data_IF_748514717467
#
_entry.id   IF_748514717467
#
_cell.length_a   1.000
_cell.length_b   1.000
_cell.length_c   1.000
_cell.angle_alpha   90.00
_cell.angle_beta   90.00
_cell.angle_gamma   90.00
#
_symmetry.space_group_name_H-M   'P 1'
#
loop_
_entity.id
_entity.type
_entity.pdbx_description
1 polymer ?
#
# COMPACT_ATOMS: atom_id res chain seq x y z
N UNK A 1 6.38 24.95 35.98
CA UNK A 1 5.65 24.27 36.72
C UNK A 1 6.02 25.17 37.95
N UNK A 2 5.52 26.32 38.03
CA UNK A 2 5.65 27.24 39.06
C UNK A 2 4.34 27.19 40.07
N UNK A 3 4.52 26.88 41.13
CA UNK A 3 3.27 26.55 41.85
C UNK A 3 2.81 28.03 42.65
N UNK A 4 1.80 28.84 41.70
CA UNK A 4 1.48 29.99 42.75
C UNK A 4 0.44 29.61 43.24
N UNK A 5 0.55 29.77 44.77
CA UNK A 5 -0.20 30.14 45.83
C UNK A 5 -1.85 30.21 45.19
N UNK A 6 -2.59 29.89 45.58
CA UNK A 6 -4.18 29.61 45.68
C UNK A 6 -4.47 30.61 47.44
N UNK A 7 -4.69 31.37 47.22
CA UNK A 7 -5.00 32.13 48.82
C UNK A 7 -6.51 32.45 48.90
N UNK A 8 -7.19 31.78 49.11
CA UNK A 8 -8.51 31.64 49.56
C UNK A 8 -8.90 32.38 51.12
N UNK A 9 -9.36 33.59 51.12
CA UNK A 9 -10.28 34.10 52.33
C UNK A 9 -11.19 33.50 53.49
N UNK A 10 -10.55 33.15 54.40
CA UNK A 10 -11.11 32.39 55.39
C UNK A 10 -11.49 33.62 56.29
N UNK A 11 -12.85 34.31 56.46
CA UNK A 11 -13.83 34.87 57.15
C UNK A 11 -13.15 34.52 58.71
N UNK A 12 -12.21 34.76 59.78
CA UNK A 12 -12.17 34.80 60.98
C UNK A 12 -13.49 35.44 61.78
N UNK A 13 -14.06 34.59 61.97
CA UNK A 13 -15.14 35.05 63.25
C UNK A 13 -15.27 34.65 64.17
N UNK A 14 -15.17 35.65 65.22
CA UNK A 14 -14.64 35.79 66.75
C UNK A 14 -15.10 35.15 67.39
N UNK A 15 -15.65 33.73 67.78
CA UNK A 15 -16.33 32.99 69.00
C UNK A 15 -15.60 33.09 69.84
N UNK A 16 -15.22 33.45 70.94
CA UNK A 16 -14.63 33.51 72.02
C UNK A 16 -15.86 33.60 73.04
N UNK A 17 -16.20 31.96 73.10
CA UNK A 17 -16.73 31.77 74.49
C UNK A 17 -15.78 30.25 74.78
N UNK A 18 -14.83 30.94 75.93
CA UNK A 18 -14.41 30.99 76.91
C UNK A 18 -15.19 29.46 77.90
N UNK A 19 -15.42 28.28 77.73
CA UNK A 19 -15.95 27.62 79.05
C UNK A 19 -15.11 27.31 79.49
N UNK A 20 -14.41 27.53 80.55
CA UNK A 20 -13.60 27.45 81.87
C UNK A 20 -14.48 26.31 82.43
N UNK A 21 -14.18 24.98 82.14
CA UNK A 21 -14.89 23.83 82.90
C UNK A 21 -14.39 23.72 83.95
N UNK A 22 -14.78 25.12 85.34
CA UNK A 22 -14.35 24.37 86.43
C UNK A 22 -15.65 23.47 87.03
N UNK A 23 -15.36 21.86 86.74
CA UNK A 23 -15.44 20.89 87.31
C UNK A 23 -16.18 21.24 88.86
N UNK A 24 -16.87 20.92 89.82
CA UNK A 24 -17.17 21.12 91.06
C UNK A 24 -15.40 20.36 92.13
N UNK A 25 -15.02 21.77 92.28
CA UNK A 25 -14.10 21.30 93.42
C UNK A 25 -14.08 20.76 94.45
N UNK A 26 -14.31 19.74 95.32
CA UNK A 26 -15.20 19.32 96.73
C UNK A 26 -14.45 19.46 97.53
N UNK A 27 -14.40 20.93 98.41
CA UNK A 27 -13.17 21.00 99.10
C UNK A 27 -13.23 20.46 100.60
N UNK A 28 -14.16 19.45 100.62
CA UNK A 28 -14.83 19.20 101.79
C UNK A 28 -13.84 17.63 102.32
N UNK A 29 -13.25 17.31 101.32
CA UNK A 29 -11.94 15.69 101.28
C UNK A 29 -10.70 16.35 101.62
N UNK A 30 -10.39 15.81 103.17
CA UNK A 30 -9.03 16.47 103.80
C UNK A 30 -7.99 15.09 103.32
N UNK A 31 -8.63 13.81 102.65
CA UNK A 31 -6.99 13.33 102.35
C UNK A 31 -6.97 12.93 100.82
N UNK A 32 -5.67 12.76 100.21
CA UNK A 32 -5.19 12.46 98.97
C UNK A 32 -4.52 14.19 98.16
N UNK A 33 -3.53 14.43 98.41
CA UNK A 33 -2.46 15.10 97.68
C UNK A 33 -1.16 15.31 97.94
N UNK A 34 -0.74 13.62 99.01
CA UNK A 34 0.71 13.65 99.60
C UNK A 34 1.35 12.09 99.02
N UNK A 35 0.39 11.32 98.47
CA UNK A 35 0.75 9.92 97.89
C UNK A 35 1.47 10.03 96.05
N UNK A 36 0.92 10.92 95.45
CA UNK A 36 1.45 10.89 94.46
C UNK A 36 3.00 11.80 94.56
N UNK A 37 3.17 12.40 95.53
CA UNK A 37 4.68 13.13 95.76
C UNK A 37 5.86 11.85 96.25
N UNK A 38 5.42 11.22 96.76
CA UNK A 38 6.22 9.55 97.37
C UNK A 38 6.33 8.73 95.88
N UNK A 39 5.45 9.00 94.81
CA UNK A 39 5.49 8.18 93.89
C UNK A 39 6.78 8.87 92.96
N UNK A 40 6.86 10.27 92.48
CA UNK A 40 8.09 11.13 92.27
C UNK A 40 8.79 11.13 92.91
N UNK A 41 9.16 10.91 93.87
CA UNK A 41 10.29 10.59 94.42
C UNK A 41 10.96 9.65 94.49
N UNK A 42 10.18 8.31 94.31
CA UNK A 42 10.71 6.96 94.31
C UNK A 42 11.08 7.23 92.43
N UNK A 43 10.39 7.32 91.88
CA UNK A 43 10.76 7.69 90.09
C UNK A 43 12.75 8.35 90.18
N UNK A 44 12.46 9.94 90.90
CA UNK A 44 13.50 10.42 90.74
C UNK A 44 14.95 9.60 91.36
N UNK A 45 14.47 8.35 92.30
CA UNK A 45 15.37 7.96 92.89
C UNK A 45 16.25 6.76 92.25
N UNK A 46 15.81 6.38 91.07
CA UNK A 46 15.80 5.21 90.25
C UNK A 46 16.53 5.98 89.33
N UNK A 47 16.64 7.37 88.66
CA UNK A 47 17.51 7.82 88.14
C UNK A 47 19.08 7.66 87.80
N UNK A 48 19.57 6.98 87.40
CA UNK A 48 21.30 6.70 87.09
C UNK A 48 21.72 8.13 86.79
N UNK A 49 21.52 9.65 86.71
CA UNK A 49 22.03 10.68 86.99
C UNK A 49 21.78 10.98 88.17
N UNK A 50 20.62 10.84 88.57
CA UNK A 50 20.21 11.51 89.75
C UNK A 50 21.24 10.52 91.09
N UNK A 51 21.68 9.14 90.78
CA UNK A 51 22.37 8.36 91.80
C UNK A 51 23.80 9.12 91.95
N UNK A 52 24.59 8.96 90.60
CA UNK A 52 25.48 9.52 90.17
C UNK A 52 25.67 10.88 90.97
N UNK A 53 25.04 11.44 91.04
CA UNK A 53 24.97 12.89 91.96
C UNK A 53 25.20 13.06 93.15
N UNK A 54 23.93 11.60 93.64
CA UNK A 54 24.17 11.66 94.93
C UNK A 54 25.44 11.41 95.71
N UNK A 55 25.98 9.87 95.30
CA UNK A 55 27.51 9.25 95.22
C UNK A 55 28.04 10.32 95.46
N UNK A 56 28.48 10.72 94.50
CA UNK A 56 28.99 12.35 94.79
C UNK A 56 29.50 13.68 95.77
N UNK A 57 27.89 13.39 96.46
CA UNK A 57 27.42 14.20 97.41
C UNK A 57 27.76 15.39 96.86
N UNK A 58 27.07 16.11 95.76
CA UNK A 58 27.38 17.50 95.36
C UNK A 58 25.75 17.93 95.23
N UNK A 59 25.68 18.70 95.67
CA UNK A 59 23.96 19.60 95.71
C UNK A 59 23.57 19.51 93.96
N UNK A 60 22.37 18.47 93.72
CA UNK A 60 21.63 18.39 92.57
C UNK A 60 21.83 19.62 91.95
N UNK A 61 21.15 20.78 92.37
CA UNK A 61 21.00 22.12 91.77
C UNK A 61 22.38 22.33 91.00
N UNK A 62 23.35 22.24 91.57
CA UNK A 62 25.09 22.61 91.30
C UNK A 62 25.05 21.59 89.88
N UNK A 63 24.61 20.67 90.47
CA UNK A 63 25.23 19.79 89.10
C UNK A 63 24.46 19.45 87.64
N UNK A 64 23.28 19.49 87.94
CA UNK A 64 21.77 20.48 87.15
C UNK A 64 22.86 21.20 86.31
N UNK A 65 23.43 22.88 86.93
CA UNK A 65 23.56 24.03 85.99
C UNK A 65 24.47 23.65 85.88
N UNK A 66 25.76 22.65 85.69
CA UNK A 66 26.96 22.02 85.10
C UNK A 66 27.00 21.57 84.19
N UNK A 67 25.95 20.37 84.28
CA UNK A 67 24.97 19.47 83.15
C UNK A 67 24.70 20.34 81.98
N UNK A 68 23.94 21.53 82.50
CA UNK A 68 23.01 22.34 81.73
C UNK A 68 24.60 23.10 80.68
N UNK A 69 25.42 23.52 81.66
CA UNK A 69 26.47 24.60 81.14
C UNK A 69 27.38 23.37 79.81
N UNK A 70 27.58 22.22 80.70
CA UNK A 70 28.41 21.71 79.16
C UNK A 70 27.40 20.87 78.47
N UNK A 71 25.88 20.83 78.09
CA UNK A 71 25.45 20.67 77.22
C UNK A 71 25.28 21.71 76.61
N UNK A 72 25.20 22.92 77.09
CA UNK A 72 24.99 24.40 75.91
C UNK A 72 26.57 24.52 75.53
N UNK A 73 27.53 23.94 76.19
CA UNK A 73 29.06 23.42 75.14
C UNK A 73 29.22 22.99 73.91
N UNK A 74 28.48 21.81 74.25
CA UNK A 74 28.80 20.84 73.58
C UNK A 74 27.74 20.61 72.43
N UNK A 75 26.60 21.43 72.68
CA UNK A 75 25.74 22.12 71.90
C UNK A 75 26.07 23.20 70.75
N UNK A 76 27.24 24.21 71.24
CA UNK A 76 27.43 25.78 70.65
C UNK A 76 28.96 24.60 69.86
N UNK A 77 29.29 23.96 70.25
CA UNK A 77 30.77 23.34 69.37
C UNK A 77 30.28 22.11 68.63
N UNK A 78 28.90 21.82 68.62
CA UNK A 78 28.40 20.68 67.60
C UNK A 78 27.45 21.84 66.40
N UNK A 79 26.58 23.08 66.67
CA UNK A 79 26.74 23.87 65.83
C UNK A 79 27.71 24.38 65.34
N UNK A 80 28.73 25.09 66.23
CA UNK A 80 30.29 25.52 65.18
C UNK A 80 30.26 24.56 64.04
N UNK A 81 30.14 23.10 64.13
CA UNK A 81 31.02 22.15 63.70
C UNK A 81 29.84 22.06 62.09
N UNK A 82 28.86 22.18 62.62
CA UNK A 82 27.70 22.15 61.47
C UNK A 82 27.95 23.48 60.32
N UNK A 83 28.22 24.29 61.46
CA UNK A 83 28.40 25.76 60.43
C UNK A 83 29.41 25.97 59.50
N UNK A 84 30.93 24.85 60.02
CA UNK A 84 31.92 24.69 59.33
C UNK A 84 32.01 23.95 57.97
N UNK A 85 31.14 22.73 58.35
CA UNK A 85 30.69 21.38 57.49
C UNK A 85 29.53 22.69 56.68
N UNK A 86 28.87 23.17 57.19
CA UNK A 86 27.96 23.74 55.91
C UNK A 86 28.17 24.34 54.94
N UNK A 87 29.23 24.71 54.65
CA UNK A 87 30.23 25.46 52.99
C UNK A 87 30.45 24.43 52.51
N UNK A 88 30.67 23.24 53.21
CA UNK A 88 30.92 22.07 52.02
C UNK A 88 30.02 21.18 51.83
N UNK A 89 29.39 21.09 52.25
CA UNK A 89 27.84 20.38 51.75
C UNK A 89 27.17 21.56 51.31
N UNK A 90 26.72 22.71 51.26
CA UNK A 90 26.74 23.58 50.36
C UNK A 90 27.32 23.79 49.22
N UNK A 91 28.44 23.68 49.23
CA UNK A 91 29.45 23.39 47.65
C UNK A 91 29.18 22.01 47.29
N UNK A 92 29.00 21.16 47.65
CA UNK A 92 28.66 19.69 47.18
C UNK A 92 27.19 19.67 46.51
N UNK A 93 26.27 20.40 47.32
CA UNK A 93 25.26 20.48 46.94
C UNK A 93 24.96 20.99 45.37
N UNK A 94 25.74 22.57 45.20
CA UNK A 94 25.82 23.39 43.55
C UNK A 94 26.44 22.36 42.98
N UNK A 95 27.56 21.52 43.37
CA UNK A 95 27.65 20.54 42.39
C UNK A 95 26.76 19.47 41.79
N UNK A 96 26.32 18.96 42.92
CA UNK A 96 25.47 17.67 42.38
C UNK A 96 24.52 18.94 41.38
N UNK A 97 23.98 19.91 42.24
CA UNK A 97 22.67 20.42 41.25
C UNK A 97 23.47 20.84 39.67
N UNK A 98 24.56 21.33 39.80
CA UNK A 98 25.37 21.44 38.45
C UNK A 98 25.24 20.20 37.69
N UNK A 99 25.86 19.03 38.06
CA UNK A 99 25.60 17.60 37.18
C UNK A 99 24.24 17.52 37.22
N UNK A 100 23.03 17.68 37.72
CA UNK A 100 21.97 17.48 37.03
C UNK A 100 21.28 18.22 36.53
N UNK A 101 21.95 20.07 36.14
CA UNK A 101 21.79 20.52 34.88
C UNK A 101 22.18 20.00 33.77
N UNK A 102 23.63 19.68 34.01
CA UNK A 102 24.06 19.11 32.63
C UNK A 102 23.40 17.55 31.88
N UNK A 103 22.37 16.81 33.27
CA UNK A 103 21.89 15.46 32.39
C UNK A 103 21.19 15.92 31.97
N UNK A 104 20.12 16.93 32.45
CA UNK A 104 19.00 17.81 32.25
C UNK A 104 18.98 17.93 30.74
N UNK A 105 20.63 18.75 30.36
CA UNK A 105 20.35 19.26 29.02
C UNK A 105 21.03 17.83 28.02
N UNK A 106 21.45 16.93 28.63
CA UNK A 106 21.80 15.75 27.85
C UNK A 106 20.53 14.77 27.45
N UNK A 107 20.02 14.66 28.36
CA UNK A 107 18.25 14.23 28.22
C UNK A 107 17.42 14.82 27.18
N UNK A 108 17.59 16.39 27.41
CA UNK A 108 16.76 16.95 26.41
C UNK A 108 17.34 16.69 24.97
N UNK A 109 18.78 17.03 24.76
CA UNK A 109 19.13 16.45 23.32
C UNK A 109 19.25 15.30 23.01
N UNK A 110 18.85 14.17 24.06
CA UNK A 110 19.05 12.99 23.31
C UNK A 110 17.36 13.06 23.10
N UNK A 111 16.57 12.99 23.92
CA UNK A 111 15.00 13.20 23.36
C UNK A 111 14.85 14.23 22.18
N UNK A 112 15.63 15.03 21.85
CA UNK A 112 15.40 15.75 21.08
C UNK A 112 16.00 15.03 19.38
N UNK A 113 17.06 14.31 19.56
CA UNK A 113 17.77 13.27 19.02
C UNK A 113 16.51 12.20 18.50
N UNK A 114 15.93 11.64 19.29
CA UNK A 114 14.86 11.13 19.36
C UNK A 114 13.80 10.89 18.48
N UNK A 115 13.45 11.84 18.95
CA UNK A 115 11.94 12.78 17.91
C UNK A 115 12.39 13.00 16.60
N UNK A 116 13.38 13.26 16.38
CA UNK A 116 14.19 13.51 15.10
C UNK A 116 13.99 12.44 13.87
N UNK A 117 14.58 11.58 14.53
CA UNK A 117 14.53 9.72 14.11
C UNK A 117 13.62 9.31 13.98
N UNK A 118 12.42 9.78 14.97
CA UNK A 118 11.32 9.36 15.42
C UNK A 118 10.34 9.62 13.66
N UNK A 119 10.68 10.91 13.51
CA UNK A 119 10.02 11.89 12.83
C UNK A 119 10.61 11.42 11.32
N UNK A 120 11.82 11.27 10.96
CA UNK A 120 12.36 10.90 9.86
C UNK A 120 12.08 9.40 9.28
N UNK A 121 12.16 8.54 10.50
CA UNK A 121 12.00 7.00 10.31
C UNK A 121 10.27 7.13 9.51
N UNK A 122 9.32 7.99 10.67
CA UNK A 122 8.13 7.90 9.76
C UNK A 122 8.01 7.99 8.60
N UNK A 123 8.43 9.86 7.94
CA UNK A 123 8.40 9.83 6.43
C UNK A 123 9.25 9.04 5.73
N UNK A 124 10.71 7.92 6.24
CA UNK A 124 10.63 7.14 5.26
C UNK A 124 10.01 6.10 5.02
N UNK A 125 9.35 5.87 6.11
CA UNK A 125 8.29 4.74 6.22
C UNK A 125 6.75 4.81 5.14
N UNK A 126 6.40 6.27 4.97
CA UNK A 126 5.36 6.97 4.75
C UNK A 126 6.13 7.11 2.90
N UNK A 127 7.16 7.11 2.46
CA UNK A 127 7.65 7.57 1.09
C UNK A 127 7.56 6.34 0.57
N UNK A 128 8.30 5.34 1.35
CA UNK A 128 8.24 3.53 1.33
C UNK A 128 6.46 2.93 0.54
N UNK A 129 5.75 3.39 1.23
CA UNK A 129 4.36 2.80 1.34
C UNK A 129 3.78 3.29 0.10
N UNK A 130 4.26 4.71 0.00
CA UNK A 130 3.72 5.50 -1.36
C UNK A 130 4.60 4.96 -2.81
N UNK A 131 5.34 5.28 -2.68
CA UNK A 131 6.60 4.28 -3.07
C UNK A 131 6.26 2.45 -4.05
N UNK A 132 5.54 1.76 -2.71
CA UNK A 132 5.27 0.85 -3.33
C UNK A 132 3.90 0.41 -4.00
N UNK A 133 2.99 1.59 -3.50
CA UNK A 133 1.76 2.08 -4.06
C UNK A 133 1.44 2.46 -5.19
N UNK A 134 2.62 3.19 -5.39
CA UNK A 134 2.52 3.98 -7.06
C UNK A 134 3.00 2.21 -8.14
N UNK A 135 4.26 1.83 -7.18
CA UNK A 135 4.59 0.34 -8.37
C UNK A 135 3.42 -0.49 -8.38
N UNK A 136 2.29 -0.80 -7.55
CA UNK A 136 1.37 -1.53 -7.71
C UNK A 136 0.73 -0.97 -8.79
N UNK A 137 0.08 0.37 -8.43
CA UNK A 137 -0.62 0.85 -10.03
C UNK A 137 0.23 1.17 -11.13
N UNK A 138 1.19 1.33 -11.20
CA UNK A 138 1.96 1.10 -13.03
C UNK A 138 2.14 -0.16 -13.48
N UNK A 139 2.50 -1.15 -12.74
CA UNK A 139 1.93 -2.77 -12.83
C UNK A 139 0.89 -2.85 -13.63
N UNK A 140 -0.22 -2.53 -12.36
CA UNK A 140 -1.91 -2.66 -12.65
C UNK A 140 -2.14 -1.96 -14.53
N UNK A 141 -1.57 -0.87 -14.48
CA UNK A 141 -2.06 -0.38 -15.63
C UNK A 141 -0.97 -0.80 -16.79
N UNK A 142 -0.15 -0.96 -16.43
CA UNK A 142 0.84 -1.61 -17.79
C UNK A 142 0.14 -3.27 -18.07
N UNK A 143 -0.27 -3.83 -17.02
CA UNK A 143 -0.53 -5.30 -17.34
C UNK A 143 -1.80 -4.91 -18.48
N UNK A 144 -2.62 -3.72 -17.86
CA UNK A 144 -4.28 -3.51 -18.55
C UNK A 144 -3.89 -3.21 -20.11
N UNK A 145 -2.71 -2.33 -20.11
CA UNK A 145 -2.22 -1.39 -21.49
C UNK A 145 -1.62 -1.89 -22.25
N UNK A 146 -1.57 -3.56 -22.18
CA UNK A 146 -1.15 -4.72 -23.26
C UNK A 146 -2.00 -5.24 -23.33
N UNK A 147 -3.05 -5.84 -22.36
CA UNK A 147 -4.65 -6.36 -23.12
C UNK A 147 -5.31 -5.63 -24.31
N UNK A 148 -5.51 -4.11 -23.61
CA UNK A 148 -6.18 -3.08 -24.30
C UNK A 148 -5.35 -2.82 -25.66
N UNK A 149 -4.20 -3.06 -25.41
CA UNK A 149 -3.47 -2.64 -26.98
C UNK A 149 -3.71 -3.79 -28.25
N UNK A 150 -3.49 -4.78 -27.75
CA UNK A 150 -3.94 -5.89 -28.14
C UNK A 150 -5.15 -5.66 -28.85
N UNK A 151 -6.62 -5.81 -28.06
CA UNK A 151 -7.45 -5.60 -28.19
C UNK A 151 -7.90 -4.31 -29.53
N UNK A 152 -7.19 -3.13 -29.28
CA UNK A 152 -7.20 -1.96 -30.35
C UNK A 152 -6.50 -2.38 -31.51
N UNK A 153 -5.20 -2.61 -31.29
CA UNK A 153 -4.83 -3.30 -32.40
C UNK A 153 -5.62 -4.03 -33.81
N UNK A 154 -6.35 -5.64 -33.01
CA UNK A 154 -7.53 -6.51 -33.39
C UNK A 154 -8.34 -5.56 -34.32
N UNK A 155 -9.06 -4.64 -33.56
CA UNK A 155 -10.38 -4.24 -33.38
C UNK A 155 -10.17 -3.03 -34.65
N UNK A 156 -9.16 -2.58 -35.16
CA UNK A 156 -8.75 -1.33 -35.96
C UNK A 156 -8.49 -1.82 -36.79
N UNK A 157 -9.10 -1.02 -38.39
CA UNK A 157 -8.68 -1.79 -39.90
C UNK A 157 -7.93 -0.73 -40.37
N UNK A 158 -6.52 -0.87 -40.48
CA UNK A 158 -5.39 0.40 -41.32
C UNK A 158 -5.89 0.26 -42.76
N UNK A 159 -6.01 1.74 -42.61
CA UNK A 159 -5.88 2.35 -44.53
C UNK A 159 -5.69 1.38 -45.40
N UNK A 160 -4.07 1.40 -44.75
CA UNK A 160 -3.21 0.62 -45.72
C UNK A 160 -3.67 -0.81 -46.40
N UNK A 161 -4.66 -1.75 -45.36
CA UNK A 161 -5.52 -2.83 -45.81
C UNK A 161 -6.58 -2.82 -46.46
N UNK A 162 -7.19 -1.33 -46.41
CA UNK A 162 -8.31 -0.90 -47.22
C UNK A 162 -8.02 -0.50 -48.75
N UNK A 163 -6.73 0.17 -48.89
CA UNK A 163 -6.27 0.73 -50.25
C UNK A 163 -5.48 -1.02 -50.69
N UNK A 164 -4.84 -1.50 -49.90
CA UNK A 164 -4.25 -3.02 -50.70
C UNK A 164 -5.43 -3.89 -51.01
N UNK A 165 -6.37 -4.32 -50.46
CA UNK A 165 -8.21 -4.77 -50.89
C UNK A 165 -8.68 -4.01 -52.05
N UNK A 166 -9.04 -2.99 -52.15
CA UNK A 166 -9.28 -1.85 -53.50
C UNK A 166 -8.51 -2.26 -54.40
N UNK A 167 -7.48 -1.42 -54.14
CA UNK A 167 -6.21 -1.09 -55.60
C UNK A 167 -5.15 -2.36 -55.83
N UNK A 168 -4.58 -2.90 -55.11
CA UNK A 168 -3.76 -4.35 -55.78
C UNK A 168 -4.36 -5.22 -56.49
N UNK A 169 -4.08 -5.90 -57.30
CA UNK A 169 -4.70 -7.19 -58.15
C UNK A 169 -4.31 -8.62 -57.12
N UNK A 170 -4.98 -9.22 -57.33
CA UNK A 170 -5.09 -10.59 -56.23
C UNK A 170 -4.04 -11.57 -56.95
N UNK A 171 -3.50 -10.82 -57.14
CA UNK A 171 -2.26 -12.02 -57.97
C UNK A 171 -0.89 -11.43 -56.48
N UNK A 172 -0.81 -10.37 -57.05
CA UNK A 172 0.32 -9.87 -55.64
C UNK A 172 0.02 -10.84 -54.09
N UNK A 173 1.30 -10.93 -53.63
CA UNK A 173 1.51 -11.23 -52.54
C UNK A 173 1.28 -10.41 -51.17
N UNK A 174 1.29 -9.16 -51.03
CA UNK A 174 0.54 -7.92 -50.62
C UNK A 174 -1.07 -8.45 -50.37
N UNK A 175 -1.86 -8.23 -51.79
CA UNK A 175 -3.25 -8.85 -51.48
C UNK A 175 -3.29 -10.08 -50.49
N UNK A 176 -2.73 -10.92 -50.82
CA UNK A 176 -2.79 -12.59 -50.36
C UNK A 176 -2.58 -12.25 -48.55
N UNK A 177 -1.34 -11.50 -48.28
CA UNK A 177 -1.25 -11.22 -46.58
C UNK A 177 -2.48 -9.89 -46.04
N UNK A 178 -2.46 -9.05 -46.52
CA UNK A 178 -4.12 -8.70 -46.17
C UNK A 178 -4.93 -9.23 -46.10
N UNK A 179 -5.59 -10.50 -46.96
CA UNK A 179 -6.51 -10.51 -47.40
C UNK A 179 -6.30 -11.99 -45.65
N UNK A 180 -5.93 -12.41 -45.57
CA UNK A 180 -5.08 -13.13 -43.98
C UNK A 180 -5.22 -12.14 -42.91
N UNK A 181 -5.06 -11.17 -42.80
CA UNK A 181 -5.33 -9.86 -41.75
C UNK A 181 -6.80 -9.80 -41.61
N UNK A 182 -7.57 -9.44 -42.63
CA UNK A 182 -8.73 -9.34 -43.05
C UNK A 182 -9.86 -10.56 -42.49
N UNK A 183 -9.46 -11.77 -42.90
CA UNK A 183 -9.86 -12.70 -42.61
C UNK A 183 -10.26 -13.29 -40.96
N UNK A 184 -8.43 -12.67 -40.10
CA UNK A 184 -8.59 -12.68 -38.57
C UNK A 184 -9.54 -11.64 -37.76
N UNK A 185 -9.25 -10.61 -38.48
CA UNK A 185 -10.31 -9.12 -38.15
C UNK A 185 -11.56 -9.76 -38.35
N UNK A 186 -12.54 -10.20 -39.11
CA UNK A 186 -13.55 -10.80 -39.39
C UNK A 186 -14.34 -11.81 -38.25
N UNK A 187 -12.84 -12.68 -37.75
CA UNK A 187 -13.50 -13.79 -37.24
C UNK A 187 -13.21 -13.14 -35.70
N UNK A 188 -12.15 -12.42 -35.48
CA UNK A 188 -12.12 -11.73 -34.22
C UNK A 188 -13.20 -10.95 -33.78
N UNK A 189 -13.95 -10.33 -34.62
CA UNK A 189 -15.04 -9.01 -34.66
C UNK A 189 -16.31 -10.20 -34.09
N UNK A 190 -16.53 -11.08 -35.15
CA UNK A 190 -17.87 -12.18 -34.95
C UNK A 190 -17.50 -12.93 -33.68
N UNK A 191 -16.49 -12.89 -32.77
CA UNK A 191 -16.49 -13.60 -31.51
C UNK A 191 -16.17 -12.45 -30.32
N UNK A 192 -16.34 -11.37 -30.76
CA UNK A 192 -16.66 -10.25 -29.65
C UNK A 192 -18.03 -9.62 -30.32
N UNK A 193 -18.51 -9.91 -31.24
CA UNK A 193 -19.93 -9.47 -31.08
C UNK A 193 -21.06 -10.14 -29.62
N UNK A 194 -20.45 -10.92 -29.51
CA UNK A 194 -20.96 -11.50 -28.32
C UNK A 194 -20.99 -11.17 -27.11
N UNK A 195 -20.17 -10.04 -26.79
CA UNK A 195 -20.30 -8.88 -25.92
C UNK A 195 -20.74 -7.19 -25.61
N UNK A 196 -21.22 -7.46 -26.86
CA UNK A 196 -21.79 -5.80 -27.20
C UNK A 196 -21.09 -4.51 -27.13
N UNK A 197 -20.22 -4.93 -27.71
CA UNK A 197 -19.12 -3.49 -27.51
C UNK A 197 -19.67 -2.34 -28.56
N UNK A 198 -19.70 -1.45 -28.68
CA UNK A 198 -20.34 -0.42 -29.43
C UNK A 198 -19.28 -0.12 -30.38
N UNK A 199 -17.74 -0.51 -30.36
CA UNK A 199 -16.23 -0.70 -31.10
C UNK A 199 -17.07 -1.50 -32.12
N UNK A 200 -17.41 -2.71 -32.04
CA UNK A 200 -17.52 -3.90 -32.92
C UNK A 200 -19.03 -3.79 -34.34
N UNK A 201 -19.72 -2.56 -33.52
CA UNK A 201 -20.86 -2.18 -34.07
C UNK A 201 -20.25 -0.91 -35.29
N UNK A 202 -19.30 -0.33 -35.13
CA UNK A 202 -18.77 0.79 -35.59
C UNK A 202 -18.31 0.23 -36.94
N UNK A 203 -17.04 -0.61 -36.59
CA UNK A 203 -15.73 -1.68 -37.55
C UNK A 203 -16.64 -2.86 -38.49
N UNK A 204 -18.25 -3.25 -38.13
CA UNK A 204 -18.37 -4.20 -38.83
C UNK A 204 -19.18 -3.59 -40.45
N UNK A 205 -19.88 -2.45 -40.29
CA UNK A 205 -20.20 -1.91 -41.66
C UNK A 205 -18.60 -1.87 -42.73
N UNK A 206 -17.84 -1.77 -42.23
CA UNK A 206 -16.72 -1.41 -43.08
C UNK A 206 -15.61 -2.60 -43.07
N UNK A 207 -15.62 -4.17 -42.29
CA UNK A 207 -15.47 -5.04 -42.57
C UNK A 207 -16.29 -6.12 -43.34
N UNK A 208 -17.46 -5.85 -43.34
CA UNK A 208 -18.78 -6.12 -44.06
C UNK A 208 -18.82 -5.77 -45.33
N UNK A 209 -18.43 -4.30 -46.13
CA UNK A 209 -18.41 -4.36 -47.50
C UNK A 209 -16.50 -4.49 -47.64
N UNK A 210 -15.73 -4.42 -47.13
CA UNK A 210 -14.22 -4.80 -47.50
C UNK A 210 -14.23 -6.26 -47.61
N UNK A 211 -15.36 -7.53 -46.70
CA UNK A 211 -15.49 -8.58 -47.80
C UNK A 211 -15.86 -9.17 -48.52
N UNK A 212 -16.94 -8.28 -48.77
CA UNK A 212 -18.30 -8.00 -49.81
C UNK A 212 -17.70 -7.90 -51.48
N UNK A 213 -16.18 -6.56 -51.23
CA UNK A 213 -15.33 -6.22 -52.21
C UNK A 213 -14.47 -7.53 -52.49
N UNK A 214 -13.68 -8.45 -51.15
CA UNK A 214 -12.29 -8.97 -51.65
C UNK A 214 -13.12 -10.03 -52.17
N UNK A 215 -14.23 -10.28 -52.19
CA UNK A 215 -14.72 -11.90 -52.69
C UNK A 215 -15.27 -11.57 -53.72
N UNK A 216 -15.36 -10.52 -54.23
CA UNK A 216 -15.61 -9.94 -55.23
C UNK A 216 -14.48 -10.20 -56.66
N UNK A 217 -13.82 -9.67 -56.08
CA UNK A 217 -12.26 -9.58 -56.74
C UNK A 217 -11.51 -11.22 -57.13
N UNK A 218 -11.62 -11.72 -56.08
CA UNK A 218 -11.25 -13.11 -55.88
C UNK A 218 -11.86 -14.00 -56.61
N UNK A 219 -13.80 -14.01 -56.72
CA UNK A 219 -14.64 -14.44 -57.87
C UNK A 219 -14.17 -14.48 -59.55
N UNK A 220 -14.11 -13.09 -59.56
CA UNK A 220 -13.82 -12.33 -60.87
C UNK A 220 -12.25 -13.29 -61.38
N UNK A 221 -11.61 -13.04 -60.45
CA UNK A 221 -9.95 -13.88 -60.64
C UNK A 221 -10.40 -15.55 -61.07
N UNK A 222 -10.89 -15.91 -59.97
CA UNK A 222 -11.04 -17.63 -60.31
C UNK A 222 -11.77 -17.75 -61.40
N UNK A 223 -12.71 -17.31 -61.60
CA UNK A 223 -13.74 -17.37 -62.94
C UNK A 223 -12.47 -16.75 -64.29
N UNK A 224 -12.50 -15.72 -64.36
CA UNK A 224 -11.17 -15.47 -65.45
C UNK A 224 -10.38 -16.62 -65.80
N UNK A 225 -9.71 -17.31 -64.91
CA UNK A 225 -8.64 -18.55 -65.16
C UNK A 225 -9.76 -19.46 -65.41
N UNK A 226 -10.84 -19.53 -65.09
CA UNK A 226 -11.83 -20.82 -65.11
C UNK A 226 -11.77 -21.02 -66.70
N UNK A 227 -12.47 -19.58 -67.38
CA UNK A 227 -12.62 -19.42 -68.49
C UNK A 227 -11.50 -18.95 -69.32
N UNK A 228 -10.21 -19.07 -69.05
CA UNK A 228 -9.26 -19.43 -70.06
C UNK A 228 -9.04 -20.67 -70.43
N UNK A 229 -9.44 -21.69 -69.96
CA UNK A 229 -9.11 -22.85 -70.31
C UNK A 229 -10.30 -24.03 -70.95
N UNK A 230 -11.03 -22.57 -71.33
CA UNK A 230 -11.79 -23.08 -73.06
C UNK A 230 -11.11 -22.46 -74.29
N UNK A 231 -10.34 -22.28 -73.67
CA UNK A 231 -8.93 -21.61 -75.27
C UNK A 231 -8.68 -23.56 -75.59
N UNK A 232 -8.74 -23.99 -76.78
CA UNK A 232 -8.22 -25.20 -77.80
C UNK A 232 -7.01 -25.42 -77.97
N UNK A 233 -6.83 -26.64 -77.55
CA UNK A 233 -5.04 -27.28 -78.18
C UNK A 233 -4.05 -26.57 -76.82
N UNK A 234 -4.15 -26.10 -75.40
CA UNK A 234 -3.54 -25.91 -74.46
C UNK A 234 -3.84 -27.34 -73.66
N UNK A 235 -1.89 -27.29 -73.34
CA UNK A 235 -1.91 -28.18 -72.12
C UNK A 235 -2.81 -28.00 -70.59
N UNK A 236 -4.08 -28.59 -70.24
CA UNK A 236 -4.51 -28.18 -69.38
C UNK A 236 -4.24 -28.60 -68.14
N UNK A 237 -3.08 -29.39 -67.96
CA UNK A 237 -2.49 -29.82 -66.64
C UNK A 237 -1.62 -28.56 -65.99
N UNK A 238 -1.26 -27.62 -67.09
CA UNK A 238 -0.05 -26.21 -66.82
C UNK A 238 -1.13 -25.55 -65.93
N UNK A 239 -1.98 -24.65 -66.31
CA UNK A 239 -3.29 -24.12 -65.63
C UNK A 239 -3.57 -24.80 -64.56
N UNK A 240 -4.06 -25.92 -64.33
CA UNK A 240 -4.85 -26.93 -63.46
C UNK A 240 -3.89 -26.86 -61.77
N UNK A 241 -2.76 -26.84 -62.41
CA UNK A 241 -1.21 -26.59 -61.41
C UNK A 241 -0.98 -25.18 -60.71
N UNK A 242 -1.37 -24.54 -61.79
CA UNK A 242 -1.35 -22.73 -61.27
C UNK A 242 -2.49 -22.77 -60.33
N UNK A 243 -3.46 -23.47 -60.65
CA UNK A 243 -5.40 -22.86 -59.80
C UNK A 243 -4.63 -23.20 -58.14
N UNK A 244 -3.72 -24.56 -58.29
CA UNK A 244 -3.56 -25.21 -56.58
C UNK A 244 -2.86 -24.09 -55.95
N UNK A 245 -2.36 -23.47 -56.51
CA UNK A 245 -1.43 -22.60 -55.55
C UNK A 245 -2.34 -21.36 -55.59
N UNK A 246 -3.80 -21.03 -55.65
CA UNK A 246 -4.21 -20.00 -54.77
C UNK A 246 -5.73 -20.94 -54.21
N UNK A 247 -4.97 -21.96 -53.60
CA UNK A 247 -5.88 -22.99 -52.44
C UNK A 247 -6.34 -21.44 -51.24
N UNK A 248 -5.77 -20.85 -50.90
CA UNK A 248 -5.57 -19.49 -49.98
C UNK A 248 -7.43 -19.11 -50.49
N UNK A 249 -7.82 -18.64 -51.78
CA UNK A 249 -8.68 -17.76 -52.00
C UNK A 249 -10.07 -18.93 -51.63
N UNK A 250 -9.85 -20.10 -52.02
CA UNK A 250 -10.75 -21.08 -52.03
C UNK A 250 -11.22 -21.29 -50.42
N UNK A 251 -10.31 -21.59 -49.40
CA UNK A 251 -9.90 -21.06 -48.40
C UNK A 251 -11.21 -20.02 -47.36
N UNK A 252 -10.58 -18.92 -47.86
CA UNK A 252 -11.24 -17.73 -47.41
C UNK A 252 -12.98 -17.90 -47.93
N UNK A 253 -13.00 -17.96 -49.06
CA UNK A 253 -14.47 -17.91 -49.65
C UNK A 253 -15.37 -19.21 -49.06
N UNK A 254 -14.60 -20.47 -48.71
CA UNK A 254 -15.33 -21.23 -47.87
C UNK A 254 -15.51 -21.21 -46.31
N UNK A 255 -15.06 -20.34 -45.75
CA UNK A 255 -15.03 -19.36 -44.74
C UNK A 255 -16.31 -18.58 -44.31
N UNK A 256 -16.04 -17.85 -45.48
CA UNK A 256 -17.03 -16.72 -45.50
C UNK A 256 -18.33 -16.63 -46.45
N UNK A 257 -18.45 -16.82 -47.54
CA UNK A 257 -19.48 -17.02 -48.36
C UNK A 257 -19.53 -18.55 -48.82
N UNK A 258 -20.07 -19.58 -48.36
CA UNK A 258 -20.11 -20.84 -49.36
C UNK A 258 -20.76 -20.95 -50.47
N UNK A 259 -21.47 -19.77 -50.24
CA UNK A 259 -21.93 -20.01 -51.65
C UNK A 259 -21.45 -19.63 -53.58
N UNK A 260 -20.34 -18.61 -52.85
CA UNK A 260 -19.54 -18.53 -54.07
C UNK A 260 -18.67 -19.08 -54.76
N UNK A 261 -17.76 -20.11 -53.19
CA UNK A 261 -17.30 -20.84 -52.91
C UNK A 261 -17.80 -22.53 -54.17
N UNK A 262 -18.89 -22.42 -54.18
CA UNK A 262 -20.05 -23.09 -54.86
C UNK A 262 -19.92 -23.25 -56.60
N UNK A 263 -20.66 -22.10 -56.28
CA UNK A 263 -20.25 -21.39 -57.76
C UNK A 263 -19.16 -21.60 -58.76
N UNK A 264 -17.60 -20.90 -58.15
CA UNK A 264 -16.84 -20.96 -58.58
C UNK A 264 -16.48 -22.69 -58.74
N UNK A 265 -16.85 -23.75 -57.66
CA UNK A 265 -16.34 -25.23 -58.56
C UNK A 265 -17.36 -26.00 -59.31
N UNK A 266 -18.28 -25.56 -59.10
CA UNK A 266 -19.67 -25.74 -60.41
C UNK A 266 -19.34 -25.59 -61.81
N UNK A 267 -18.76 -24.25 -61.79
CA UNK A 267 -18.26 -23.47 -63.23
C UNK A 267 -17.39 -24.62 -63.54
N UNK A 268 -15.91 -24.81 -62.58
CA UNK A 268 -14.93 -25.12 -63.54
C UNK A 268 -15.36 -27.21 -63.56
N UNK A 269 -16.36 -27.61 -63.21
CA UNK A 269 -16.81 -29.09 -63.35
C UNK A 269 -17.35 -28.90 -64.90
N UNK A 270 -18.27 -27.84 -64.99
CA UNK A 270 -18.75 -27.58 -66.29
C UNK A 270 -18.22 -27.34 -67.50
N UNK A 271 -16.84 -26.54 -67.08
CA UNK A 271 -16.06 -26.16 -68.30
C UNK A 271 -15.03 -27.26 -68.48
N UNK A 272 -14.58 -28.22 -67.09
CA UNK A 272 -13.84 -29.01 -67.88
C UNK A 272 -15.00 -30.30 -67.86
N UNK A 273 -15.82 -30.71 -67.80
CA UNK A 273 -16.84 -31.86 -67.80
C UNK A 273 -17.14 -31.77 -69.70
N UNK A 274 -16.69 -30.11 -70.33
CA UNK A 274 -17.30 -30.16 -71.56
C UNK A 274 -15.93 -30.20 -72.36
N UNK A 275 -14.80 -29.89 -72.13
CA UNK A 275 -13.52 -30.01 -72.62
C UNK A 275 -13.40 -31.56 -72.92
N UNK A 276 -13.70 -31.90 -71.33
CA UNK A 276 -13.17 -33.26 -71.68
C UNK A 276 -13.59 -34.47 -72.90
N UNK A 277 -15.02 -34.33 -72.39
CA UNK A 277 -16.16 -34.70 -73.80
C UNK A 277 -15.77 -34.46 -75.01
N UNK A 278 -15.25 -33.24 -75.29
CA UNK A 278 -15.01 -32.95 -76.81
C UNK A 278 -13.41 -33.68 -77.25
N UNK A 279 -12.83 -34.06 -76.17
CA UNK A 279 -11.35 -34.88 -76.52
C UNK A 279 -11.58 -36.31 -76.32
N UNK A 280 -12.84 -36.89 -75.62
CA UNK A 280 -13.00 -38.23 -76.04
C UNK A 280 -13.88 -38.25 -76.86
N UNK A 281 -14.89 -37.40 -77.63
CA UNK A 281 -15.72 -37.32 -78.61
C UNK A 281 -14.38 -37.17 -79.75
N UNK A 282 -13.92 -36.58 -79.66
CA UNK A 282 -12.49 -35.84 -80.59
C UNK A 282 -12.05 -37.41 -81.36
N UNK A 283 -11.45 -38.46 -80.31
CA UNK A 283 -10.26 -38.84 -80.19
C UNK A 283 -11.22 -40.50 -80.76
N UNK A 284 -12.07 -40.87 -79.73
CA UNK A 284 -12.99 -41.93 -80.34
C UNK A 284 -13.52 -40.87 -82.13
N UNK A 285 -13.53 -40.38 -82.42
CA UNK A 285 -14.25 -39.79 -84.30
C UNK A 285 -12.90 -40.06 -84.93
N UNK A 286 -12.01 -40.12 -84.43
CA UNK A 286 -10.66 -40.70 -85.28
C UNK A 286 -9.94 -41.68 -85.19
N UNK A 287 -10.58 -42.19 -83.95
CA UNK A 287 -10.13 -43.69 -84.25
C UNK A 287 -11.30 -44.67 -84.70
N UNK A 288 -11.71 -44.14 -85.24
CA UNK A 288 -13.14 -44.91 -85.82
C UNK A 288 -13.09 -44.68 -87.33
N UNK A 289 -12.29 -43.43 -87.50
CA UNK A 289 -11.88 -43.16 -89.36
C UNK A 289 -10.11 -43.73 -89.51
N UNK A 290 -10.03 -44.68 -89.09
CA UNK A 290 -8.71 -45.50 -88.87
C UNK A 290 -8.93 -46.89 -88.76
N UNK A 291 -9.83 -47.31 -88.70
CA UNK A 291 -10.62 -48.45 -89.05
C UNK A 291 -11.54 -49.06 -90.06
#
# INVERSE_FOLDING_TARGET
MAELLDVSPTNYEHDTDVNLQLGELDFTSEDFLLDEVDVHIQENLEDEIVKEALKKGVDLRHYSKEIEQELLKVENESVQDYIKESQNIASLHRQIAACDTILERMEQMLNGFQGDLSSISTEIQSLQDQSIAMNVKLKNRQSIRGELSQYVDEMVIPETMIKSILECPVTEDDFKEQLHELNHKINFVKEQSFRDARACLDVKDILEKLKIKAISKIREFLLQKIYAFRKPMSNYQIPQNTLLKFRIFNEFLMANERHVAKEVRDEYIDTMSKIYYSYFKGYSSRLTKLQ
#
